data_IF_278778737865
#
_entry.id   IF_278778737865
#
_cell.length_a   1.000
_cell.length_b   1.000
_cell.length_c   1.000
_cell.angle_alpha   90.00
_cell.angle_beta   90.00
_cell.angle_gamma   90.00
#
_symmetry.space_group_name_H-M   'P 1'
#
loop_
_entity.id
_entity.type
_entity.pdbx_description
1 polymer ?
#
# COMPACT_ATOMS: atom_id res chain seq x y z
N UNK A 1 -8.59 -8.32 -1.21
CA UNK A 1 -8.12 -7.01 -2.24
C UNK A 1 -6.70 -7.16 -1.81
N UNK A 2 -5.86 -6.28 -2.98
CA UNK A 2 -4.27 -6.15 -2.24
C UNK A 2 -4.18 -4.53 -2.41
N UNK A 3 -3.73 -3.80 -1.45
CA UNK A 3 -3.31 -2.54 -1.47
C UNK A 3 -1.19 -2.29 -1.43
N UNK A 4 -1.13 -1.35 -2.03
CA UNK A 4 0.14 -1.39 -2.53
C UNK A 4 0.25 0.36 -1.42
N UNK A 5 1.09 0.51 -0.70
CA UNK A 5 1.11 1.71 0.22
C UNK A 5 2.46 2.47 -0.29
N UNK A 6 2.65 3.11 -0.70
CA UNK A 6 3.75 4.00 -0.96
C UNK A 6 4.15 5.30 -0.79
N UNK A 7 5.48 6.33 -0.65
CA UNK A 7 5.53 7.31 -0.12
C UNK A 7 5.86 8.10 -1.86
N UNK A 8 5.28 9.22 -2.06
CA UNK A 8 5.36 10.02 -3.40
C UNK A 8 6.51 11.35 -2.24
N UNK A 9 7.80 11.47 -2.34
CA UNK A 9 8.16 12.50 -1.77
C UNK A 9 7.20 14.20 -2.46
N UNK A 10 6.42 14.57 -3.31
CA UNK A 10 5.78 15.33 -3.92
C UNK A 10 4.46 15.34 -3.40
N UNK A 11 4.44 14.36 -2.86
CA UNK A 11 2.84 13.91 -2.56
C UNK A 11 2.18 13.17 -1.35
N UNK A 12 3.15 12.91 -0.24
CA UNK A 12 3.27 12.10 0.54
C UNK A 12 2.88 10.83 0.20
N UNK A 13 1.93 10.07 1.28
CA UNK A 13 1.64 8.76 1.14
C UNK A 13 0.37 8.25 0.64
N UNK A 14 0.54 7.39 -0.47
CA UNK A 14 0.14 7.00 -1.10
C UNK A 14 -0.93 5.64 -1.60
N UNK A 15 -1.84 5.17 -1.91
CA UNK A 15 -2.06 3.43 -2.20
C UNK A 15 -2.84 3.34 -3.56
N UNK A 16 -2.30 2.31 -4.21
CA UNK A 16 -2.92 1.86 -4.82
C UNK A 16 -3.70 0.49 -4.56
N UNK A 17 -5.13 0.71 -5.02
CA UNK A 17 -5.82 -0.93 -4.67
C UNK A 17 -6.08 -1.83 -6.32
N UNK A 18 -5.91 -3.40 -5.99
CA UNK A 18 -5.83 -4.46 -6.84
C UNK A 18 -6.60 -4.99 -6.63
N UNK A 19 -7.65 -5.96 -6.90
CA UNK A 19 -8.35 -7.03 -7.21
C UNK A 19 -7.59 -8.19 -6.86
N UNK A 20 -6.58 -8.40 -8.09
CA UNK A 20 -6.31 -9.52 -8.71
C UNK A 20 -4.27 -9.08 -8.16
N UNK A 21 -3.59 -10.19 -7.98
CA UNK A 21 -2.34 -10.27 -7.44
C UNK A 21 -1.52 -9.80 -8.64
N UNK A 22 -1.86 -10.10 -9.84
CA UNK A 22 -1.24 -9.77 -11.01
C UNK A 22 -0.90 -8.47 -11.68
N UNK A 23 -1.93 -7.60 -11.16
CA UNK A 23 -1.85 -6.13 -11.04
C UNK A 23 -0.93 -5.96 -10.16
N UNK A 24 -0.13 -6.22 -9.04
CA UNK A 24 0.14 -5.87 -8.08
C UNK A 24 1.94 -5.07 -9.15
N UNK A 25 2.25 -6.51 -10.00
CA UNK A 25 3.56 -6.06 -10.52
C UNK A 25 3.76 -4.93 -11.01
N UNK A 26 2.45 -4.97 -11.51
CA UNK A 26 2.28 -3.30 -12.84
C UNK A 26 2.06 -1.84 -11.64
N UNK A 27 2.25 -2.24 -10.41
CA UNK A 27 2.12 -0.57 -9.37
C UNK A 27 3.47 -1.36 -9.14
N UNK A 28 4.06 -1.96 -8.56
CA UNK A 28 5.58 -2.00 -8.81
C UNK A 28 6.22 -1.02 -9.11
N UNK A 29 6.23 -1.49 -10.68
CA UNK A 29 6.71 -0.94 -11.55
C UNK A 29 6.41 0.80 -11.41
N UNK A 30 4.70 1.10 -11.62
CA UNK A 30 4.70 2.66 -11.76
C UNK A 30 5.34 3.19 -10.86
N UNK A 31 5.40 2.98 -9.16
CA UNK A 31 5.61 3.41 -8.18
C UNK A 31 7.55 3.50 -8.32
N UNK A 32 8.08 2.66 -8.41
CA UNK A 32 9.66 2.80 -9.04
C UNK A 32 9.97 3.90 -10.39
N UNK A 33 9.21 3.67 -11.43
CA UNK A 33 9.02 4.53 -12.21
C UNK A 33 9.07 6.25 -12.17
N UNK A 34 8.03 6.35 -10.87
CA UNK A 34 7.42 7.31 -10.37
C UNK A 34 8.70 7.89 -8.97
N UNK A 35 9.80 7.23 -9.11
CA UNK A 35 10.96 7.36 -7.81
C UNK A 35 10.54 7.39 -6.38
N UNK A 36 9.50 6.91 -6.49
CA UNK A 36 8.44 6.72 -5.20
C UNK A 36 8.85 5.70 -4.44
N UNK A 37 9.04 5.24 -3.09
CA UNK A 37 9.37 4.04 -2.19
C UNK A 37 8.05 3.18 -1.70
N UNK A 38 8.11 2.71 -2.00
CA UNK A 38 7.62 1.02 -1.93
C UNK A 38 7.50 0.93 -0.29
N UNK A 39 6.13 0.99 0.52
CA UNK A 39 6.66 0.85 1.87
C UNK A 39 5.98 -0.79 1.96
N UNK A 40 5.20 -1.17 1.68
CA UNK A 40 4.29 -2.49 2.23
C UNK A 40 3.50 -2.48 0.37
N UNK A 41 2.81 -4.20 1.03
CA UNK A 41 1.42 -4.63 0.19
C UNK A 41 1.04 -5.03 1.31
N UNK A 42 -0.46 -4.66 1.73
CA UNK A 42 -1.59 -5.24 2.67
C UNK A 42 -2.14 -6.00 1.25
N UNK A 43 -2.23 -7.42 2.25
CA UNK A 43 -3.58 -8.96 1.81
C UNK A 43 -4.19 -8.85 2.14
N UNK A 44 -5.57 -7.84 2.04
CA UNK A 44 -6.90 -8.37 2.77
C UNK A 44 -7.74 -9.50 3.16
N UNK A 45 -7.29 -10.59 1.89
CA UNK A 45 -7.41 -11.91 1.65
C UNK A 45 -6.72 -12.46 3.09
N UNK A 46 -5.68 -12.88 3.14
CA UNK A 46 -4.56 -13.24 3.85
C UNK A 46 -4.68 -12.83 5.05
N UNK A 47 -4.77 -11.20 5.30
CA UNK A 47 -4.59 -10.47 6.37
C UNK A 47 -3.48 -10.38 7.01
N UNK A 48 -2.53 -10.02 5.85
CA UNK A 48 -1.02 -9.88 6.03
C UNK A 48 -0.60 -8.69 5.68
N UNK A 49 0.36 -8.04 5.79
CA UNK A 49 0.95 -7.10 5.58
C UNK A 49 2.63 -7.67 5.06
N UNK A 50 2.86 -7.20 3.84
CA UNK A 50 4.30 -7.76 3.38
C UNK A 50 5.10 -6.05 3.42
N UNK A 51 6.05 -5.99 4.15
CA UNK A 51 6.88 -4.88 4.23
C UNK A 51 7.66 -4.88 2.87
N UNK A 52 7.78 -4.32 2.06
CA UNK A 52 8.96 -3.53 1.26
C UNK A 52 10.21 -2.85 1.72
N UNK A 53 9.87 -1.89 2.72
CA UNK A 53 11.16 -0.94 3.03
C UNK A 53 11.89 -1.37 4.14
N UNK A 54 12.99 -1.23 4.28
CA UNK A 54 13.37 -1.50 5.46
C UNK A 54 13.55 -0.22 6.42
N UNK A 55 12.82 0.90 6.20
CA UNK A 55 12.46 1.62 7.57
C UNK A 55 10.68 1.68 7.50
N UNK A 56 10.17 0.68 7.42
CA UNK A 56 8.91 0.59 7.60
C UNK A 56 8.40 1.04 9.14
N UNK A 57 9.37 0.66 10.08
CA UNK A 57 8.85 1.29 11.74
C UNK A 57 8.50 2.98 11.03
N UNK A 58 9.14 3.65 10.71
CA UNK A 58 9.60 4.80 10.87
C UNK A 58 8.18 5.56 9.87
N UNK A 59 7.38 4.55 8.89
CA UNK A 59 6.28 4.67 8.67
C UNK A 59 5.11 4.38 8.85
N UNK A 60 4.98 3.44 9.93
CA UNK A 60 4.24 2.40 10.23
C UNK A 60 2.67 3.32 11.14
N UNK A 61 3.08 4.51 12.05
CA UNK A 61 1.90 5.37 12.44
C UNK A 61 1.21 5.96 11.65
N UNK A 62 1.73 6.32 10.43
CA UNK A 62 1.41 7.43 9.11
C UNK A 62 0.49 6.69 8.14
N UNK A 63 0.92 4.96 7.83
CA UNK A 63 0.20 4.28 6.96
C UNK A 63 -0.74 3.76 7.45
N UNK A 64 -1.19 3.72 8.93
CA UNK A 64 -2.33 2.65 9.41
C UNK A 64 -3.49 3.33 8.99
N UNK A 65 -3.84 4.39 8.71
CA UNK A 65 -5.58 4.82 8.75
C UNK A 65 -5.22 4.18 7.14
N UNK A 66 -4.43 4.33 6.30
CA UNK A 66 -4.70 3.53 4.97
C UNK A 66 -4.35 2.22 5.03
N UNK A 67 -4.17 1.45 6.09
CA UNK A 67 -4.14 0.21 6.12
C UNK A 67 -5.30 -0.57 6.60
N UNK A 68 -5.48 0.21 7.82
CA UNK A 68 -7.80 0.66 8.00
C UNK A 68 -8.33 1.29 7.65
N UNK A 69 -8.75 1.53 6.56
CA UNK A 69 -9.28 2.16 5.48
C UNK A 69 -10.76 1.77 5.64
N UNK A 70 -11.97 2.11 6.03
CA UNK A 70 -12.95 1.65 6.67
C UNK A 70 -13.66 1.56 5.21
N UNK A 71 -13.45 2.30 4.19
CA UNK A 71 -14.05 2.16 2.71
C UNK A 71 -13.84 0.46 2.04
N UNK A 72 -12.44 0.17 1.93
CA UNK A 72 -11.74 -0.81 1.89
C UNK A 72 -12.26 -1.92 2.89
N UNK A 73 -12.18 -2.26 3.87
CA UNK A 73 -12.98 -3.40 4.90
C UNK A 73 -13.78 -3.66 4.91
N UNK A 74 -15.52 -2.69 3.78
CA UNK A 74 -15.86 -2.83 3.99
C UNK A 74 -17.63 -2.62 5.41
N UNK A 75 -16.99 -1.56 5.91
CA UNK A 75 -17.49 -0.76 6.84
C UNK A 75 -17.95 0.27 6.69
N UNK A 76 -18.69 0.97 5.69
CA UNK A 76 -19.91 1.72 5.30
C UNK A 76 -19.78 1.46 4.02
N UNK A 77 -21.76 0.92 4.18
CA UNK A 77 -22.53 0.78 2.85
C UNK A 77 -22.97 1.98 2.53
#
# INVERSE_FOLDING_TARGET
MFRLIYFNPAAGYRTFDYKQVERLSEGERLVADAEAMIICVVDYYNKAILHKCSDYETHREQIDPLIFDPKVMGLYY
#
